data_IF_365910155007
#
_entry.id   IF_365910155007
#
_cell.length_a   1.000
_cell.length_b   1.000
_cell.length_c   1.000
_cell.angle_alpha   90.00
_cell.angle_beta   90.00
_cell.angle_gamma   90.00
#
_symmetry.space_group_name_H-M   'P 1'
#
loop_
_entity.id
_entity.type
_entity.pdbx_description
1 polymer ?
#
# COMPACT_ATOMS: atom_id res chain seq x y z
N UNK A 1 -23.52 21.79 6.32
CA UNK A 1 -24.11 21.70 4.71
C UNK A 1 -23.35 21.72 3.44
N UNK A 2 -22.18 22.61 3.43
CA UNK A 2 -21.20 22.49 2.35
C UNK A 2 -20.22 21.36 1.95
N UNK A 3 -19.99 20.59 3.34
CA UNK A 3 -19.11 19.68 3.29
C UNK A 3 -20.00 18.05 2.71
N UNK A 4 -21.32 17.93 2.88
CA UNK A 4 -21.75 17.15 2.31
C UNK A 4 -22.23 17.27 0.66
N UNK A 5 -22.37 18.44 0.56
CA UNK A 5 -22.40 18.72 -0.84
C UNK A 5 -21.62 18.47 -1.68
N UNK A 6 -20.08 18.74 -1.26
CA UNK A 6 -19.21 18.54 -2.04
C UNK A 6 -19.07 16.68 -2.06
N UNK A 7 -19.39 16.01 -0.78
CA UNK A 7 -19.35 14.54 -1.17
C UNK A 7 -20.69 14.12 -2.13
N UNK A 8 -21.70 14.64 -1.80
CA UNK A 8 -22.88 14.08 -2.95
C UNK A 8 -22.14 14.36 -4.56
N UNK A 9 -21.99 15.97 -4.74
CA UNK A 9 -21.37 15.97 -6.07
C UNK A 9 -20.31 15.00 -6.79
N UNK A 10 -19.38 15.15 -5.80
CA UNK A 10 -18.25 13.50 -6.35
C UNK A 10 -19.08 12.17 -6.32
N UNK A 11 -19.73 11.87 -5.64
CA UNK A 11 -20.85 10.47 -5.48
C UNK A 11 -21.47 10.44 -6.84
N UNK A 12 -22.15 11.59 -7.13
CA UNK A 12 -22.48 11.73 -8.59
C UNK A 12 -22.21 11.92 -9.68
N UNK A 13 -20.97 12.00 -9.58
CA UNK A 13 -20.13 12.45 -10.82
C UNK A 13 -19.06 10.48 -10.97
N UNK A 14 -19.34 9.90 -10.39
CA UNK A 14 -18.92 8.56 -10.20
C UNK A 14 -20.28 7.36 -10.65
N UNK A 15 -21.47 8.27 -10.56
CA UNK A 15 -22.64 7.57 -10.70
C UNK A 15 -23.09 7.87 -12.26
N UNK A 16 -22.32 8.61 -12.82
CA UNK A 16 -23.17 9.34 -14.34
C UNK A 16 -21.90 8.82 -15.39
N UNK A 17 -21.32 7.64 -15.50
CA UNK A 17 -20.77 6.88 -16.08
C UNK A 17 -20.71 5.58 -17.01
N UNK A 18 -22.49 5.67 -16.65
CA UNK A 18 -23.05 3.37 -16.27
C UNK A 18 -23.05 3.79 -18.01
N UNK A 19 -22.36 4.46 -19.27
CA UNK A 19 -22.98 4.32 -20.36
C UNK A 19 -21.52 3.25 -21.29
N UNK A 20 -20.96 2.68 -20.77
CA UNK A 20 -19.84 1.60 -21.26
C UNK A 20 -19.84 0.60 -20.24
N UNK A 21 -20.86 -0.49 -19.95
CA UNK A 21 -20.75 -1.56 -19.51
C UNK A 21 -19.68 -2.65 -20.23
N UNK A 22 -18.60 -2.18 -19.96
CA UNK A 22 -17.33 -3.34 -20.25
C UNK A 22 -17.66 -4.06 -18.93
N UNK A 23 -17.30 -5.47 -19.07
CA UNK A 23 -17.11 -6.16 -18.08
C UNK A 23 -16.20 -6.08 -17.31
N UNK A 24 -16.48 -5.61 -15.72
CA UNK A 24 -15.38 -4.82 -15.01
C UNK A 24 -14.82 -6.59 -14.35
N UNK A 25 -13.50 -6.72 -14.59
CA UNK A 25 -12.61 -7.61 -14.13
C UNK A 25 -12.28 -7.17 -12.92
N UNK A 26 -12.21 -7.84 -12.12
CA UNK A 26 -12.03 -7.68 -10.78
C UNK A 26 -10.86 -8.65 -10.84
N UNK A 27 -9.96 -8.55 -9.67
CA UNK A 27 -8.88 -8.86 -9.37
C UNK A 27 -8.95 -8.50 -7.53
N UNK A 28 -8.69 -10.15 -7.06
CA UNK A 28 -8.07 -10.00 -5.85
C UNK A 28 -6.08 -10.81 -5.78
N UNK A 29 -5.65 -9.88 -4.68
CA UNK A 29 -3.86 -10.42 -4.30
C UNK A 29 -3.54 -10.25 -3.60
N UNK A 30 -2.23 -10.73 -3.40
CA UNK A 30 -1.68 -10.59 -1.79
C UNK A 30 -0.23 -10.81 -2.49
N UNK A 31 0.62 -10.03 -1.74
CA UNK A 31 2.08 -9.63 -2.08
C UNK A 31 2.87 -10.33 -0.96
N UNK A 32 3.99 -11.50 -1.61
CA UNK A 32 4.41 -12.00 -1.15
C UNK A 32 5.41 -11.77 0.00
N UNK A 33 6.11 -10.64 -0.64
CA UNK A 33 6.96 -9.68 0.09
C UNK A 33 6.85 -9.22 1.72
N UNK A 34 4.85 -9.26 1.89
CA UNK A 34 4.41 -8.64 3.03
C UNK A 34 4.09 -10.26 3.70
N UNK A 35 3.73 -10.83 2.98
CA UNK A 35 3.82 -12.88 3.62
C UNK A 35 5.16 -13.12 4.19
N UNK A 36 6.11 -12.60 3.93
CA UNK A 36 7.18 -12.95 4.23
C UNK A 36 7.94 -12.26 5.65
N UNK A 37 7.55 -10.89 5.46
CA UNK A 37 7.61 -10.30 7.23
C UNK A 37 6.49 -10.80 8.40
N UNK A 38 6.03 -11.51 7.92
CA UNK A 38 4.55 -11.87 8.76
C UNK A 38 3.19 -10.74 8.58
N UNK A 39 3.31 -10.31 7.64
CA UNK A 39 2.30 -9.30 7.41
C UNK A 39 1.04 -9.39 6.90
N UNK A 40 -0.19 -9.78 7.14
CA UNK A 40 -1.68 -9.89 6.41
C UNK A 40 -1.68 -8.30 5.65
N UNK A 41 -1.63 -9.30 4.16
CA UNK A 41 -2.21 -8.62 3.28
C UNK A 41 -2.74 -8.61 2.19
N UNK A 42 -4.05 -7.41 1.50
CA UNK A 42 -5.04 -8.26 0.67
C UNK A 42 -4.78 -6.67 -0.49
N UNK A 43 -5.35 -6.99 -1.71
CA UNK A 43 -5.29 -6.12 -2.58
C UNK A 43 -6.45 -6.88 -3.37
N UNK A 44 -7.60 -5.34 -3.79
CA UNK A 44 -8.68 -5.60 -4.84
C UNK A 44 -8.32 -4.65 -6.05
N UNK A 45 -8.77 -4.71 -7.11
CA UNK A 45 -7.74 -4.53 -8.17
C UNK A 45 -9.35 -4.79 -9.55
N UNK A 46 -9.51 -3.20 -9.65
CA UNK A 46 -10.55 -3.26 -10.37
C UNK A 46 -10.57 -2.52 -11.94
N UNK A 47 -10.48 -3.23 -13.10
CA UNK A 47 -10.37 -2.09 -14.47
C UNK A 47 -11.73 -1.41 -14.88
N UNK A 48 -10.55 -0.40 -15.03
CA UNK A 48 -11.59 0.48 -15.34
C UNK A 48 -11.95 0.78 -16.36
N UNK A 49 -11.05 0.90 -17.79
CA UNK A 49 -10.84 0.31 -18.99
C UNK A 49 -10.36 -0.85 -19.89
N UNK A 50 -9.90 0.01 -21.19
CA UNK A 50 -9.18 -1.38 -22.10
C UNK A 50 -7.84 -1.35 -21.30
N UNK A 51 -7.48 -0.41 -20.78
CA UNK A 51 -5.80 -0.48 -20.51
C UNK A 51 -5.82 0.85 -19.14
N UNK A 52 -6.73 0.60 -18.56
CA UNK A 52 -7.04 1.40 -16.67
C UNK A 52 -7.15 0.30 -15.73
N UNK A 53 -6.81 0.26 -15.04
CA UNK A 53 -7.03 -0.44 -13.39
C UNK A 53 -7.07 0.23 -12.81
N UNK A 54 -7.61 0.23 -11.35
CA UNK A 54 -7.62 0.75 -10.04
C UNK A 54 -7.35 -0.04 -9.09
N UNK A 55 -6.34 -0.22 -8.23
CA UNK A 55 -5.64 -1.25 -7.50
C UNK A 55 -6.06 -0.57 -6.02
N UNK A 56 -6.53 -0.98 -5.08
CA UNK A 56 -6.62 -0.90 -3.64
C UNK A 56 -6.02 -2.02 -2.71
N UNK A 57 -4.48 -1.60 -2.52
CA UNK A 57 -4.15 -2.82 -1.59
C UNK A 57 -4.01 -2.48 0.17
N UNK A 58 -4.27 -2.97 0.91
CA UNK A 58 -4.19 -2.81 2.27
C UNK A 58 -3.29 -3.86 2.97
N UNK A 59 -2.56 -3.63 4.55
CA UNK A 59 -1.74 -4.52 5.19
C UNK A 59 -2.09 -4.06 6.54
N UNK A 60 -1.29 -5.48 7.30
CA UNK A 60 -1.77 -4.94 8.81
C UNK A 60 -1.04 -6.13 9.60
N UNK A 61 -0.32 -5.76 10.21
CA UNK A 61 0.45 -6.64 10.92
C UNK A 61 0.12 -5.97 13.05
N UNK A 62 0.06 -7.15 13.62
CA UNK A 62 -0.52 -6.70 14.93
C UNK A 62 1.00 -7.04 15.99
N UNK A 63 1.63 -8.13 15.25
CA UNK A 63 2.56 -8.51 16.02
C UNK A 63 3.29 -8.03 17.70
N UNK A 64 3.66 -8.88 18.38
CA UNK A 64 4.45 -7.94 19.25
C UNK A 64 5.65 -9.65 19.43
N UNK A 65 6.58 -9.36 19.06
CA UNK A 65 7.43 -10.71 19.14
C UNK A 65 7.44 -11.05 20.70
N UNK A 66 8.39 -9.68 21.25
CA UNK A 66 9.09 -10.06 22.49
C UNK A 66 8.63 -8.84 23.50
N UNK A 67 9.01 -8.41 24.55
CA UNK A 67 8.97 -7.05 25.16
C UNK A 67 9.78 -5.94 24.54
N UNK A 68 10.85 -6.28 24.02
CA UNK A 68 11.41 -5.07 23.17
C UNK A 68 11.08 -5.29 21.67
N UNK A 69 10.66 -6.33 20.75
CA UNK A 69 10.21 -6.19 19.37
C UNK A 69 9.00 -6.17 19.21
N UNK A 70 8.43 -5.07 18.32
CA UNK A 70 7.07 -4.48 17.95
C UNK A 70 7.36 -4.67 16.63
N UNK A 71 6.30 -5.22 15.73
CA UNK A 71 5.81 -4.86 14.17
C UNK A 71 4.43 -4.01 14.09
N UNK A 72 3.87 -3.14 14.99
CA UNK A 72 2.52 -3.01 14.60
C UNK A 72 2.33 -1.88 13.48
N UNK A 73 1.70 -2.06 12.60
CA UNK A 73 1.26 -1.20 11.69
C UNK A 73 0.00 -2.06 11.07
N UNK A 74 -0.51 -0.84 10.50
CA UNK A 74 -1.73 -0.66 8.98
C UNK A 74 -1.44 0.04 7.93
N UNK A 75 -1.66 -0.39 6.73
CA UNK A 75 -1.28 0.92 5.91
C UNK A 75 -2.28 0.48 4.80
N UNK A 76 -2.98 1.10 3.62
CA UNK A 76 -3.42 1.66 2.25
C UNK A 76 -2.45 2.19 1.84
N UNK A 77 -2.72 1.84 -0.01
CA UNK A 77 -2.00 2.08 -0.96
C UNK A 77 -2.66 1.90 -2.15
N UNK A 78 -3.64 2.99 -2.18
CA UNK A 78 -4.47 3.04 -3.70
C UNK A 78 -3.50 3.20 -4.59
N UNK A 79 -3.56 2.79 -5.78
CA UNK A 79 -2.93 3.00 -6.84
C UNK A 79 -3.72 3.26 -8.63
N UNK A 80 -3.84 3.77 -9.63
CA UNK A 80 -4.21 4.06 -10.56
C UNK A 80 -2.99 3.42 -11.48
N UNK A 81 -3.49 2.48 -12.17
CA UNK A 81 -2.66 1.60 -13.22
C UNK A 81 -2.84 1.83 -14.51
N UNK A 82 -1.85 2.30 -15.47
CA UNK A 82 -1.98 2.15 -17.19
C UNK A 82 -0.97 1.39 -17.46
N UNK A 83 -2.08 0.18 -18.36
CA UNK A 83 -1.24 -0.37 -19.04
C UNK A 83 -0.50 -0.40 -20.27
N UNK A 84 0.45 -0.73 -20.51
CA UNK A 84 0.75 -0.76 -22.03
C UNK A 84 0.20 -1.50 -23.33
N UNK A 85 -0.53 -2.85 -23.17
CA UNK A 85 -1.04 -3.18 -24.16
C UNK A 85 -2.81 -3.18 -23.43
N UNK A 86 -3.38 -3.96 -22.91
CA UNK A 86 -4.51 -4.69 -22.52
C UNK A 86 -4.25 -4.92 -20.59
N UNK A 87 -5.59 -4.23 -19.78
CA UNK A 87 -5.68 -4.47 -18.50
C UNK A 87 -4.88 -5.99 -18.03
N UNK A 88 -4.46 -6.47 -17.06
CA UNK A 88 -4.32 -7.16 -16.70
C UNK A 88 -3.68 -8.23 -16.63
N UNK A 89 -2.25 -7.55 -18.16
CA UNK A 89 -1.60 -8.07 -19.01
C UNK A 89 -0.55 -7.53 -19.50
N UNK A 90 0.69 -8.06 -18.42
CA UNK A 90 2.43 -7.67 -19.32
C UNK A 90 2.55 -6.54 -18.64
N UNK A 91 3.52 -5.23 -18.89
CA UNK A 91 3.69 -3.73 -18.70
C UNK A 91 2.52 -2.81 -18.43
N UNK A 92 2.89 -2.44 -17.07
CA UNK A 92 2.29 -1.07 -16.76
C UNK A 92 2.46 -0.32 -16.17
N UNK A 93 2.53 1.25 -15.90
CA UNK A 93 2.80 2.29 -14.72
C UNK A 93 1.81 2.56 -14.38
N UNK A 94 2.00 2.71 -12.59
CA UNK A 94 1.57 3.09 -11.72
C UNK A 94 1.68 4.36 -11.41
N UNK A 95 0.32 5.32 -10.70
CA UNK A 95 0.04 6.22 -9.59
C UNK A 95 -0.06 6.02 -8.54
N UNK A 96 0.44 5.77 -7.41
CA UNK A 96 -0.09 5.66 -6.30
C UNK A 96 0.19 6.57 -5.17
N UNK A 97 -0.79 6.62 -3.87
CA UNK A 97 -1.00 7.17 -2.59
C UNK A 97 -0.40 6.31 -1.76
N UNK A 98 0.04 6.56 -0.59
CA UNK A 98 0.21 5.43 0.62
C UNK A 98 0.06 6.16 1.61
N UNK A 99 -0.60 5.33 2.55
CA UNK A 99 -0.71 6.05 4.24
C UNK A 99 -0.83 4.58 5.33
N UNK A 100 0.00 5.27 5.88
CA UNK A 100 0.53 3.87 7.41
C UNK A 100 0.55 4.88 8.38
N UNK A 101 -0.62 3.92 9.59
CA UNK A 101 0.44 4.03 11.07
C UNK A 101 1.01 3.22 11.53
N UNK A 102 2.01 3.47 12.24
CA UNK A 102 2.99 2.45 12.24
C UNK A 102 3.40 2.33 14.37
N UNK A 103 3.70 1.63 14.74
CA UNK A 103 4.58 1.51 16.05
C UNK A 103 5.70 0.42 15.51
N UNK A 104 6.78 0.28 15.55
CA UNK A 104 7.88 -0.39 15.46
C UNK A 104 8.96 0.24 16.12
N UNK A 105 9.84 -1.17 16.41
CA UNK A 105 10.44 -0.62 17.90
C UNK A 105 11.33 -1.97 17.99
N UNK A 106 12.76 -2.14 18.27
CA UNK A 106 13.27 -3.80 19.15
C UNK A 106 14.17 -4.46 17.65
N UNK A 107 14.06 -4.00 16.68
CA UNK A 107 15.00 -4.92 15.12
C UNK A 107 16.10 -4.54 15.31
N UNK A 108 16.80 -5.32 15.91
CA UNK A 108 17.90 -5.33 15.80
C UNK A 108 18.64 -5.77 14.53
N UNK A 109 18.24 -6.54 13.60
CA UNK A 109 18.33 -7.13 12.00
C UNK A 109 18.34 -5.44 11.07
N UNK A 110 16.96 -4.27 11.87
CA UNK A 110 17.46 -3.26 10.71
C UNK A 110 18.09 -2.70 11.34
N UNK A 111 19.22 -1.95 12.05
CA UNK A 111 20.02 -1.06 12.74
C UNK A 111 19.91 -1.10 14.05
N UNK A 112 21.10 -1.03 14.70
CA UNK A 112 21.33 -0.68 16.19
C UNK A 112 20.05 0.81 16.75
N UNK A 113 20.23 1.45 16.04
CA UNK A 113 18.90 2.36 16.66
C UNK A 113 17.69 2.27 16.17
N UNK A 114 16.96 1.35 15.50
CA UNK A 114 15.89 0.40 15.52
C UNK A 114 15.92 -0.68 16.33
N UNK A 115 16.84 -1.12 16.85
CA UNK A 115 17.01 -1.95 18.37
C UNK A 115 16.81 -1.22 19.45
N UNK A 116 17.27 0.24 19.62
CA UNK A 116 17.24 0.80 20.78
C UNK A 116 16.02 1.68 21.13
N UNK A 117 15.30 1.87 19.97
CA UNK A 117 14.39 2.76 20.28
C UNK A 117 13.23 2.49 19.25
N UNK A 118 11.91 2.90 19.72
CA UNK A 118 10.65 2.65 19.45
C UNK A 118 10.43 4.20 18.34
N UNK A 119 9.83 4.16 17.43
CA UNK A 119 9.15 4.77 16.61
C UNK A 119 8.02 4.67 16.11
N UNK A 120 6.89 5.72 17.04
CA UNK A 120 5.59 5.70 16.47
C UNK A 120 4.36 6.69 16.12
N UNK A 121 4.06 6.74 14.87
CA UNK A 121 3.93 7.73 13.87
C UNK A 121 2.43 7.18 12.62
N UNK A 122 2.63 8.78 12.07
CA UNK A 122 2.10 8.34 10.54
C UNK A 122 2.76 8.53 9.29
N UNK A 123 2.71 7.60 8.70
CA UNK A 123 3.34 8.34 7.52
C UNK A 123 2.26 8.22 6.18
N UNK A 124 2.37 9.49 5.14
CA UNK A 124 2.10 9.48 3.92
C UNK A 124 2.51 10.17 2.65
N UNK A 125 1.92 9.71 1.70
CA UNK A 125 2.86 10.51 0.72
C UNK A 125 2.16 9.32 -0.57
N UNK A 126 3.12 9.78 -1.82
CA UNK A 126 2.79 9.19 -2.73
C UNK A 126 4.03 9.14 -3.75
N UNK A 127 3.62 7.98 -5.41
CA UNK A 127 5.09 7.89 -5.67
C UNK A 127 4.36 7.24 -7.42
N UNK A 128 5.37 6.76 -8.04
CA UNK A 128 5.33 6.48 -9.24
C UNK A 128 5.71 5.18 -9.28
N UNK A 129 5.04 3.47 -9.91
CA UNK A 129 5.29 2.79 -9.98
C UNK A 129 5.82 1.92 -11.65
N UNK A 130 6.59 0.88 -11.25
CA UNK A 130 6.49 0.16 -12.81
C UNK A 130 6.36 -1.63 -12.49
N UNK A 131 5.87 -1.60 -13.20
CA UNK A 131 5.28 -3.44 -12.83
C UNK A 131 5.26 -4.36 -14.70
N UNK A 132 4.90 -5.28 -13.87
CA UNK A 132 4.76 -6.50 -15.14
C UNK A 132 4.06 -7.33 -14.53
N UNK A 133 2.77 -7.86 -15.12
CA UNK A 133 2.50 -9.39 -14.66
C UNK A 133 1.89 -10.33 -15.84
N UNK A 134 2.51 -11.11 -15.73
CA UNK A 134 2.60 -12.90 -16.06
C UNK A 134 1.11 -13.46 -15.48
N UNK A 135 0.68 -13.94 -16.45
CA UNK A 135 -0.72 -15.10 -16.88
C UNK A 135 -0.03 -16.11 -16.65
N UNK A 136 -0.59 -16.84 -15.27
CA UNK A 136 0.00 -18.01 -14.97
C UNK A 136 -0.84 -19.24 -15.40
N UNK A 137 -2.22 -19.19 -15.53
CA UNK A 137 -3.57 -19.34 -16.39
C UNK A 137 -4.79 -18.77 -16.53
N UNK A 138 -5.62 -19.46 -16.20
CA UNK A 138 -7.18 -19.04 -17.15
C UNK A 138 -7.45 -17.48 -15.88
N UNK A 139 -7.40 -17.56 -14.52
CA UNK A 139 -7.30 -16.84 -13.62
C UNK A 139 -6.21 -16.63 -12.72
N UNK A 140 -5.32 -16.93 -12.72
CA UNK A 140 -3.97 -16.86 -11.96
C UNK A 140 -3.43 -15.96 -12.77
N UNK A 141 -2.57 -14.83 -12.09
CA UNK A 141 -1.24 -14.02 -12.27
C UNK A 141 -0.64 -13.93 -11.31
N UNK A 142 0.57 -13.52 -11.78
CA UNK A 142 1.57 -13.30 -10.88
C UNK A 142 2.28 -11.91 -11.11
N UNK A 143 2.75 -10.99 -10.61
CA UNK A 143 2.97 -9.43 -10.82
C UNK A 143 4.52 -9.50 -10.13
N UNK A 144 5.65 -8.72 -10.22
CA UNK A 144 6.43 -7.98 -9.81
C UNK A 144 6.41 -6.45 -10.14
N UNK A 145 6.28 -5.75 -8.95
CA UNK A 145 6.48 -4.22 -9.05
C UNK A 145 7.79 -3.39 -8.18
N UNK A 146 8.04 -2.62 -9.02
CA UNK A 146 8.67 -1.59 -7.97
C UNK A 146 8.59 0.06 -8.53
N UNK A 147 8.43 0.20 -6.85
CA UNK A 147 8.07 1.98 -6.77
C UNK A 147 8.74 3.13 -6.46
N UNK A 148 8.63 4.46 -6.73
CA UNK A 148 9.60 5.68 -5.82
C UNK A 148 8.86 6.59 -5.80
N UNK A 149 8.77 7.09 -4.46
CA UNK A 149 7.96 8.16 -4.44
C UNK A 149 8.67 9.08 -3.03
N UNK A 150 7.63 10.14 -2.73
CA UNK A 150 7.97 10.59 -1.57
C UNK A 150 7.11 10.53 -0.39
N UNK A 151 7.27 10.20 0.85
CA UNK A 151 6.87 10.11 1.97
C UNK A 151 7.02 11.11 3.04
N UNK A 152 6.35 11.77 3.93
CA UNK A 152 6.05 12.68 4.91
C UNK A 152 5.83 11.51 6.29
N UNK A 153 6.80 11.30 7.06
CA UNK A 153 7.29 10.68 8.37
C UNK A 153 6.60 11.63 9.75
N UNK A 154 5.82 11.38 10.09
CA UNK A 154 5.24 12.15 11.75
C UNK A 154 5.61 11.10 12.91
N UNK A 155 6.35 11.44 13.88
CA UNK A 155 6.53 10.34 14.11
C UNK A 155 7.29 10.73 16.13
N UNK A 156 6.53 10.19 17.07
CA UNK A 156 7.34 10.30 18.10
C UNK A 156 8.37 9.28 18.20
N UNK A 157 9.90 9.59 19.12
CA UNK A 157 10.49 8.91 19.27
C UNK A 157 10.43 7.83 20.67
N UNK A 158 10.42 7.21 21.01
CA UNK A 158 10.18 6.89 22.33
C UNK A 158 11.88 5.85 22.67
N UNK A 159 12.39 6.42 24.27
CA UNK A 159 13.76 5.53 24.55
C UNK A 159 13.74 4.22 24.77
N UNK A 160 12.64 3.36 24.54
CA UNK A 160 12.16 1.86 25.07
C UNK A 160 11.23 2.08 23.98
N UNK A 161 11.12 0.19 24.15
CA UNK A 161 9.78 -0.35 23.73
C UNK A 161 8.26 -0.28 24.35
N UNK A 162 8.82 -0.43 25.79
CA UNK A 162 7.73 -1.17 27.28
C UNK A 162 7.74 0.75 27.84
N UNK A 163 8.37 1.24 27.92
CA UNK A 163 8.60 2.71 29.24
C UNK A 163 9.08 3.82 28.66
N UNK A 164 8.04 5.20 28.53
CA UNK A 164 8.66 6.09 28.49
C UNK A 164 8.01 7.26 28.01
N UNK A 165 7.66 8.60 28.67
CA UNK A 165 7.24 9.72 27.59
C UNK A 165 7.98 10.01 26.34
N UNK A 166 7.38 10.56 25.76
CA UNK A 166 8.01 11.02 24.42
C UNK A 166 9.29 11.42 24.82
N UNK A 167 10.02 11.05 23.74
CA UNK A 167 11.69 11.56 23.56
C UNK A 167 12.01 12.86 22.93
N UNK A 168 11.60 12.85 21.41
CA UNK A 168 11.20 13.83 20.52
C UNK A 168 9.78 13.20 19.67
N UNK A 169 9.35 14.34 19.55
CA UNK A 169 8.31 14.07 17.86
C UNK A 169 9.92 15.03 16.85
N UNK A 170 9.74 13.91 15.74
CA UNK A 170 9.84 14.39 14.77
C UNK A 170 8.97 14.74 13.35
N UNK A 171 9.30 15.50 12.25
CA UNK A 171 8.93 14.81 10.99
C UNK A 171 9.90 15.19 9.82
N UNK A 172 9.88 13.81 9.36
CA UNK A 172 10.88 13.76 8.40
C UNK A 172 10.47 13.53 6.72
N UNK A 173 11.19 14.03 5.70
CA UNK A 173 10.63 13.62 4.20
C UNK A 173 11.14 12.88 4.05
N UNK A 174 11.30 11.26 3.46
CA UNK A 174 11.56 10.44 2.41
C UNK A 174 11.11 10.51 1.89
N UNK A 175 12.18 10.28 0.82
CA UNK A 175 11.91 9.88 -0.48
C UNK A 175 13.38 8.75 -1.28
N UNK A 176 12.72 7.75 -2.21
CA UNK A 176 13.20 6.74 -2.37
C UNK A 176 12.06 5.37 -2.64
N UNK A 177 12.34 4.13 -2.52
CA UNK A 177 11.61 2.91 -2.23
C UNK A 177 10.28 3.29 -1.73
N UNK A 178 9.09 3.35 -2.31
CA UNK A 178 7.94 3.72 -1.41
C UNK A 178 6.72 2.50 -1.87
N UNK A 179 7.33 1.54 -2.83
CA UNK A 179 6.35 0.05 -3.60
C UNK A 179 7.27 -0.84 -3.65
N UNK A 180 7.12 -2.13 -3.37
CA UNK A 180 7.71 -3.15 -3.30
C UNK A 180 6.78 -4.14 -3.57
N UNK A 181 6.29 -5.34 -4.60
CA UNK A 181 5.43 -6.54 -4.72
C UNK A 181 5.76 -7.67 -5.70
N UNK A 182 5.58 -8.53 -4.79
CA UNK A 182 5.67 -9.89 -5.46
C UNK A 182 4.33 -10.68 -5.09
N UNK A 183 3.55 -10.52 -6.21
CA UNK A 183 1.81 -10.47 -5.74
C UNK A 183 1.38 -11.56 -6.31
N UNK A 184 0.87 -12.73 -5.87
CA UNK A 184 -0.07 -13.88 -6.21
C UNK A 184 -1.43 -13.16 -6.69
N UNK A 185 -2.40 -13.58 -8.19
CA UNK A 185 -3.13 -12.48 -8.22
C UNK A 185 -4.41 -13.71 -8.70
N UNK A 186 -5.57 -13.17 -8.21
CA UNK A 186 -6.40 -13.97 -8.62
C UNK A 186 -7.67 -13.34 -9.42
N UNK A 187 -8.02 -13.71 -10.70
CA UNK A 187 -8.84 -12.89 -11.46
C UNK A 187 -10.27 -13.67 -11.20
N UNK A 188 -11.52 -12.69 -10.57
CA UNK A 188 -12.65 -12.93 -10.66
C UNK A 188 -13.47 -12.66 -11.72
N UNK A 189 -13.97 -13.26 -12.47
CA UNK A 189 -15.28 -13.45 -13.17
C UNK A 189 -16.42 -13.05 -13.08
#
# INVERSE_FOLDING_TARGET
>A
MKKYLCLIGVLGVLLCNTANSYAQKVAVKTNLLYDATTTMNLGLEIGLGKKWSLDLSGNYNPWKFDDETRLRHWGVQPELRYWLCEKFNGHFLGLHGHYAKYNVGGMSFLSDNMERHRYQGHLWGGGISYGYQWLLGSRWSLEAVLGVGYARLDHSKYPCATCGTVQKSEKKNYFGPTKAAVSIIYIIK
#
